data_IF_524446614018
#
_entry.id   IF_524446614018
#
_cell.length_a   1.000
_cell.length_b   1.000
_cell.length_c   1.000
_cell.angle_alpha   90.00
_cell.angle_beta   90.00
_cell.angle_gamma   90.00
#
_symmetry.space_group_name_H-M   'P 1'
#
loop_
_entity.id
_entity.type
_entity.pdbx_description
1 polymer ?
#
# COMPACT_ATOMS: atom_id res chain seq x y z
N UNK A 1 -37.61 19.03 -14.89
CA UNK A 1 -37.82 18.63 -13.70
C UNK A 1 -37.11 18.11 -13.46
N UNK A 2 -35.87 18.73 -12.26
CA UNK A 2 -34.85 18.22 -12.35
C UNK A 2 -34.64 16.66 -11.46
N UNK A 3 -34.22 15.80 -11.10
CA UNK A 3 -34.48 15.00 -10.22
C UNK A 3 -33.69 15.50 -9.14
N UNK A 4 -34.05 15.85 -7.84
CA UNK A 4 -33.52 16.13 -6.61
C UNK A 4 -32.32 14.45 -6.21
N UNK A 5 -31.02 14.60 -6.32
CA UNK A 5 -30.38 14.08 -6.02
C UNK A 5 -30.68 13.40 -4.20
N UNK A 6 -31.04 12.62 -3.94
CA UNK A 6 -30.92 12.55 -2.60
C UNK A 6 -30.12 12.14 -2.29
N UNK A 7 -29.11 13.24 -1.79
CA UNK A 7 -28.13 12.85 -1.08
C UNK A 7 -27.87 12.46 0.50
N UNK A 8 -27.74 11.24 0.59
CA UNK A 8 -27.82 10.62 2.26
C UNK A 8 -27.35 11.63 3.09
N UNK A 9 -28.04 12.13 4.14
CA UNK A 9 -27.61 13.32 4.63
C UNK A 9 -26.89 12.12 5.71
N UNK A 10 -25.92 12.09 5.76
CA UNK A 10 -24.91 11.17 6.80
C UNK A 10 -25.41 12.11 8.05
N UNK A 11 -25.37 11.29 9.49
CA UNK A 11 -25.94 11.56 10.50
C UNK A 11 -24.35 12.65 11.18
N UNK A 12 -25.22 13.42 12.15
CA UNK A 12 -23.97 14.99 12.50
C UNK A 12 -23.13 14.67 12.75
N UNK A 13 -23.32 13.67 13.67
CA UNK A 13 -22.37 12.73 14.54
C UNK A 13 -20.90 12.48 13.50
N UNK A 14 -20.87 11.31 12.37
CA UNK A 14 -20.71 10.58 11.63
C UNK A 14 -19.82 12.28 10.36
N UNK A 15 -20.54 13.58 10.49
CA UNK A 15 -20.04 14.58 9.93
C UNK A 15 -19.02 14.80 10.55
N UNK A 16 -18.97 15.61 11.84
CA UNK A 16 -17.82 15.44 12.86
C UNK A 16 -16.64 14.24 12.65
N UNK A 17 -16.72 13.30 13.13
CA UNK A 17 -16.30 11.89 12.55
C UNK A 17 -15.08 12.37 11.66
N UNK A 18 -15.42 12.63 10.63
CA UNK A 18 -15.09 12.65 9.45
C UNK A 18 -14.47 14.09 9.26
N UNK A 19 -14.93 15.00 9.62
CA UNK A 19 -13.58 16.10 9.75
C UNK A 19 -12.89 15.95 10.58
N UNK A 20 -13.15 15.53 11.83
CA UNK A 20 -12.24 15.04 12.67
C UNK A 20 -10.72 13.90 11.80
N UNK A 21 -11.12 13.20 11.41
CA UNK A 21 -10.51 12.21 11.07
C UNK A 21 -9.45 12.90 9.48
N UNK A 22 -10.58 13.93 9.08
CA UNK A 22 -9.58 15.08 7.64
C UNK A 22 -8.62 15.31 8.67
N UNK A 23 -8.81 16.09 9.81
CA UNK A 23 -7.65 17.33 10.72
C UNK A 23 -6.50 16.47 10.52
N UNK A 24 -6.53 15.13 11.38
CA UNK A 24 -6.22 13.90 11.61
C UNK A 24 -5.04 13.76 10.40
N UNK A 25 -5.83 12.69 9.71
CA UNK A 25 -4.88 12.42 8.33
C UNK A 25 -4.02 13.67 7.93
N UNK A 26 -2.86 13.66 8.00
CA UNK A 26 -1.99 14.58 7.54
C UNK A 26 -2.07 14.12 5.83
N UNK A 27 -2.03 15.39 4.65
CA UNK A 27 -2.47 15.02 3.91
C UNK A 27 -1.06 15.51 3.35
N UNK A 28 -0.68 14.36 2.39
CA UNK A 28 0.77 14.30 1.87
C UNK A 28 0.95 15.77 1.46
N UNK A 29 2.09 16.34 2.37
CA UNK A 29 2.56 17.27 1.50
C UNK A 29 3.34 17.45 0.05
N UNK A 30 4.35 18.29 -0.68
CA UNK A 30 4.94 18.32 -1.78
C UNK A 30 6.23 17.84 -1.29
N UNK A 31 6.75 17.98 -0.32
CA UNK A 31 8.19 17.52 0.23
C UNK A 31 7.77 15.82 0.00
N UNK A 32 6.75 15.22 1.07
CA UNK A 32 6.62 13.84 0.96
C UNK A 32 6.38 13.48 -0.19
N UNK A 33 5.78 13.93 -1.11
CA UNK A 33 5.99 13.45 -2.80
C UNK A 33 7.14 13.47 -3.47
N UNK A 34 8.23 14.47 -3.14
CA UNK A 34 9.38 14.42 -3.45
C UNK A 34 10.18 12.90 -3.00
N UNK A 35 9.70 12.89 -1.58
CA UNK A 35 10.54 11.83 -0.76
C UNK A 35 10.38 10.45 -1.86
N UNK A 36 8.69 10.19 -1.60
CA UNK A 36 7.99 9.14 -2.83
C UNK A 36 8.87 8.88 -3.84
N UNK A 37 8.92 9.84 -4.44
CA UNK A 37 9.84 10.27 -5.90
C UNK A 37 10.76 9.67 -6.00
N UNK A 38 12.10 10.27 -5.16
CA UNK A 38 13.10 9.83 -4.77
C UNK A 38 13.84 8.67 -4.42
N UNK A 39 12.63 7.97 -3.56
CA UNK A 39 12.45 6.08 -3.33
C UNK A 39 12.40 5.48 -4.58
N UNK A 40 11.53 5.62 -5.08
CA UNK A 40 11.07 4.75 -6.44
C UNK A 40 12.35 4.83 -7.17
N UNK A 41 12.78 6.43 -7.65
CA UNK A 41 14.08 6.46 -8.64
C UNK A 41 15.30 5.16 -8.02
N UNK A 42 15.57 5.80 -6.81
CA UNK A 42 16.58 5.21 -5.74
C UNK A 42 16.35 3.35 -6.20
N UNK A 43 15.14 2.88 -5.69
CA UNK A 43 14.94 1.58 -5.93
C UNK A 43 14.95 1.12 -7.52
N UNK A 44 14.64 1.66 -8.12
CA UNK A 44 15.02 1.23 -9.29
C UNK A 44 16.30 1.21 -10.17
N UNK A 45 17.54 2.67 -9.38
CA UNK A 45 18.62 2.39 -9.78
C UNK A 45 19.68 1.51 -8.95
N UNK A 46 19.01 0.85 -8.13
CA UNK A 46 19.67 0.31 -6.67
C UNK A 46 20.12 -1.03 -7.33
N UNK A 47 21.77 -0.84 -7.57
CA UNK A 47 22.64 -2.62 -7.41
C UNK A 47 22.51 -3.21 -6.47
N UNK A 48 21.50 -4.46 -7.53
CA UNK A 48 20.73 -5.50 -6.38
C UNK A 48 20.41 -6.36 -7.28
N UNK A 49 21.08 -7.85 -7.08
CA UNK A 49 20.84 -9.02 -7.68
C UNK A 49 19.40 -9.62 -7.74
N UNK A 50 18.75 -9.35 -6.36
CA UNK A 50 17.19 -9.90 -6.95
C UNK A 50 16.38 -8.59 -6.87
N UNK A 51 16.56 -7.65 -7.23
CA UNK A 51 16.12 -6.03 -7.92
C UNK A 51 16.11 -6.53 -9.50
N UNK A 52 17.27 -6.48 -9.77
CA UNK A 52 17.85 -6.84 -10.97
C UNK A 52 17.19 -8.29 -11.74
N UNK A 53 16.94 -9.14 -10.95
CA UNK A 53 16.15 -10.45 -11.11
C UNK A 53 14.76 -10.57 -11.55
N UNK A 54 14.53 -9.34 -10.69
CA UNK A 54 12.89 -9.25 -10.82
C UNK A 54 11.91 -8.35 -11.95
N UNK A 55 13.39 -8.01 -12.56
CA UNK A 55 12.99 -6.96 -13.99
C UNK A 55 13.01 -8.59 -14.92
N UNK A 56 13.34 -8.90 -14.67
CA UNK A 56 13.59 -10.39 -16.18
C UNK A 56 12.80 -11.43 -15.56
N UNK A 57 12.12 -11.25 -14.28
CA UNK A 57 11.25 -12.57 -14.18
C UNK A 57 9.58 -12.62 -14.36
N UNK A 58 9.37 -13.30 -15.13
CA UNK A 58 7.99 -14.03 -15.19
C UNK A 58 7.08 -13.90 -13.75
N UNK A 59 6.23 -12.93 -13.74
CA UNK A 59 5.79 -13.17 -12.34
C UNK A 59 4.64 -13.74 -12.22
N UNK A 60 3.92 -14.24 -13.63
CA UNK A 60 2.84 -15.21 -13.90
C UNK A 60 2.78 -16.50 -13.43
N UNK A 61 4.11 -17.07 -13.28
CA UNK A 61 4.60 -18.36 -12.91
C UNK A 61 3.66 -18.62 -11.43
N UNK A 62 3.08 -19.87 -11.34
CA UNK A 62 2.66 -20.35 -10.09
C UNK A 62 3.98 -20.92 -9.13
N UNK A 63 4.73 -20.96 -9.55
CA UNK A 63 6.01 -21.72 -8.91
C UNK A 63 6.91 -20.29 -7.87
N UNK A 64 6.60 -19.84 -8.04
CA UNK A 64 7.30 -18.61 -7.32
C UNK A 64 7.21 -18.36 -6.05
N UNK A 65 7.98 -18.38 -4.87
CA UNK A 65 7.39 -17.88 -3.39
C UNK A 65 7.51 -16.70 -3.40
N UNK A 66 6.71 -15.58 -3.95
CA UNK A 66 6.60 -14.10 -3.59
C UNK A 66 6.76 -13.89 -2.03
N UNK A 67 6.22 -14.35 -1.38
CA UNK A 67 6.86 -13.68 0.16
C UNK A 67 8.00 -14.11 0.66
N UNK A 68 8.89 -15.10 -0.11
CA UNK A 68 10.60 -15.00 0.21
C UNK A 68 10.90 -13.85 -0.64
N UNK A 69 10.82 -13.60 -1.72
CA UNK A 69 11.12 -12.81 -2.97
C UNK A 69 11.03 -11.68 -2.25
N UNK A 70 9.71 -11.22 -2.06
CA UNK A 70 9.91 -9.59 -1.24
C UNK A 70 10.29 -9.43 0.15
N UNK A 71 10.89 -10.45 0.62
CA UNK A 71 11.53 -10.38 1.90
C UNK A 71 13.00 -10.69 1.74
N UNK A 72 13.87 -11.18 0.08
CA UNK A 72 14.99 -11.07 0.15
C UNK A 72 15.08 -9.40 -0.46
N UNK A 73 14.22 -9.15 -1.15
CA UNK A 73 14.28 -7.48 -1.93
C UNK A 73 14.21 -6.54 -0.80
N UNK A 74 13.64 -6.72 0.24
CA UNK A 74 13.35 -5.66 1.14
C UNK A 74 14.85 -5.54 1.80
N UNK A 75 15.00 -6.67 2.31
CA UNK A 75 16.83 -6.87 2.73
C UNK A 75 17.79 -5.99 1.75
N UNK A 76 18.07 -6.64 0.76
CA UNK A 76 18.62 -6.03 -0.63
C UNK A 76 18.19 -4.59 -0.27
N UNK A 77 17.09 -3.86 -0.62
CA UNK A 77 16.50 -2.33 -0.86
C UNK A 77 16.61 -1.63 0.91
N UNK A 78 16.85 -2.38 1.91
CA UNK A 78 16.87 -1.56 2.95
C UNK A 78 15.25 -1.49 3.87
N UNK A 79 14.56 -2.12 3.49
CA UNK A 79 13.34 -1.60 3.47
C UNK A 79 12.74 -3.17 4.43
N UNK A 80 11.95 -2.84 5.45
CA UNK A 80 11.08 -4.07 6.16
C UNK A 80 10.05 -4.30 5.94
N UNK A 81 9.67 -5.68 5.20
CA UNK A 81 8.58 -6.36 4.76
C UNK A 81 7.28 -6.65 6.10
N UNK A 82 6.18 -6.48 6.32
CA UNK A 82 5.50 -7.10 7.49
C UNK A 82 3.77 -7.20 6.59
N UNK A 83 3.94 -8.79 6.91
CA UNK A 83 2.62 -9.10 6.60
C UNK A 83 1.93 -8.98 8.22
N UNK A 84 0.21 -8.70 7.44
CA UNK A 84 -0.60 -8.48 8.60
C UNK A 84 -1.18 -9.37 8.38
N UNK A 85 -2.18 -10.49 8.43
CA UNK A 85 -3.24 -11.15 8.42
C UNK A 85 -4.74 -10.18 8.88
N UNK A 86 -5.10 -10.58 7.96
CA UNK A 86 -6.97 -10.08 8.35
C UNK A 86 -7.44 -11.30 9.02
N UNK A 87 -8.21 -11.14 10.45
CA UNK A 87 -8.77 -12.50 10.66
C UNK A 87 -9.74 -12.50 10.33
N UNK A 88 -10.80 -11.82 9.33
CA UNK A 88 -11.67 -11.38 9.10
C UNK A 88 -11.94 -11.74 7.51
N UNK A 89 -12.51 -13.50 6.98
CA UNK A 89 -12.72 -13.37 5.87
C UNK A 89 -13.98 -12.55 5.11
N UNK A 90 -13.03 -12.27 3.39
CA UNK A 90 -13.70 -11.11 2.65
C UNK A 90 -15.46 -11.44 2.74
N UNK A 91 -15.89 -10.73 2.11
CA UNK A 91 -17.28 -10.70 1.50
C UNK A 91 -18.04 -11.77 0.29
N UNK A 92 -16.61 -12.07 -0.04
CA UNK A 92 -16.79 -13.57 -0.65
C UNK A 92 -16.15 -14.92 -0.03
N UNK A 93 -15.78 -14.48 1.11
CA UNK A 93 -15.42 -15.38 2.20
C UNK A 93 -13.98 -15.86 1.92
N UNK A 94 -12.98 -15.26 1.03
CA UNK A 94 -11.47 -15.36 0.98
C UNK A 94 -10.86 -14.66 2.21
N UNK A 95 -9.52 -15.37 2.38
CA UNK A 95 -8.57 -15.16 3.55
C UNK A 95 -7.91 -13.61 2.63
N UNK A 96 -7.55 -12.85 3.51
CA UNK A 96 -7.25 -11.45 3.30
C UNK A 96 -5.66 -10.76 3.94
N UNK A 97 -4.61 -10.12 3.34
CA UNK A 97 -3.67 -10.07 3.79
C UNK A 97 -3.49 -8.54 3.56
N UNK A 98 -2.68 -7.64 4.56
CA UNK A 98 -2.15 -6.70 4.50
C UNK A 98 -0.41 -6.37 4.13
N UNK A 99 0.19 -6.10 3.24
CA UNK A 99 1.56 -6.10 3.13
C UNK A 99 1.83 -4.97 3.53
N UNK A 100 2.73 -4.64 4.57
CA UNK A 100 3.27 -3.28 4.72
C UNK A 100 4.58 -3.24 4.40
N UNK A 101 5.01 -2.05 3.89
CA UNK A 101 6.72 -1.70 3.30
C UNK A 101 7.02 -0.76 4.26
N UNK A 102 7.92 -0.61 5.22
CA UNK A 102 8.60 0.54 5.63
C UNK A 102 9.54 1.41 4.67
N UNK A 103 8.61 1.64 4.03
CA UNK A 103 9.34 3.30 3.04
C UNK A 103 8.79 4.24 3.55
N UNK A 104 9.54 5.58 2.85
CA UNK A 104 8.44 7.18 3.17
C UNK A 104 8.41 7.55 2.21
N UNK A 105 6.83 7.36 2.34
CA UNK A 105 5.55 7.59 3.36
C UNK A 105 5.44 5.72 3.09
N UNK A 106 5.16 4.93 4.00
CA UNK A 106 4.89 3.44 3.88
C UNK A 106 3.78 3.49 3.31
N UNK A 107 4.15 1.84 1.89
CA UNK A 107 3.33 1.58 1.22
C UNK A 107 2.49 0.57 2.27
N UNK A 108 0.82 0.33 1.88
CA UNK A 108 0.51 -0.75 2.40
C UNK A 108 -0.33 -1.23 1.32
N UNK A 109 0.02 -2.45 0.44
CA UNK A 109 -0.86 -3.38 -0.39
C UNK A 109 -1.69 -4.42 0.05
N UNK A 110 -2.60 -5.04 -0.33
CA UNK A 110 -3.87 -5.60 0.07
C UNK A 110 -3.46 -6.72 -0.92
N UNK A 111 -4.05 -7.80 -0.80
CA UNK A 111 -4.12 -9.14 -1.38
C UNK A 111 -5.19 -10.23 -0.88
#
# INVERSE_FOLDING_TARGET
>A
TEPEQDAILLPRSWQQDIRDLRTKVLSLTTSDSRKVSHFHKNLKQSPGKKLQELQTISLSSLSLNFVQMLQDIGQEANFVVTFVDIEELSVTGQHQCLVQLSTLPVAVCYG
#
